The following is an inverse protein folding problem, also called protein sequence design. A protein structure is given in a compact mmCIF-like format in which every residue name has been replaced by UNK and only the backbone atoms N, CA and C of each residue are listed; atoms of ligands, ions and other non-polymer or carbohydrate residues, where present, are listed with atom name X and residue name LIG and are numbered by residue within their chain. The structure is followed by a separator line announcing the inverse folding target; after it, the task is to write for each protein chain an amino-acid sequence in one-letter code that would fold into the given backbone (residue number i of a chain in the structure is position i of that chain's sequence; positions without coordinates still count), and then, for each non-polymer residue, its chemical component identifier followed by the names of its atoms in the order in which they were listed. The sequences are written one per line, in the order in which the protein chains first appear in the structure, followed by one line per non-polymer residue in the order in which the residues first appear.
data_IF_858718378793
#
_entry.id   IF_858718378793
#
_cell.length_a   1.000
_cell.length_b   1.000
_cell.length_c   1.000
_cell.angle_alpha   90.00
_cell.angle_beta   90.00
_cell.angle_gamma   90.00
#
_symmetry.space_group_name_H-M   'P 1'
#
loop_
_entity.id
_entity.type
_entity.pdbx_description
1 polymer ?
#
# COMPACT_ATOMS: atom_id res chain seq x y z
N UNK A 1 7.08 3.74 19.83
CA UNK A 1 6.23 3.97 19.02
C UNK A 1 5.22 2.93 18.24
N UNK A 2 4.13 3.67 18.10
CA UNK A 2 3.00 2.77 17.65
C UNK A 2 2.25 4.00 16.56
N UNK A 3 1.88 3.26 15.16
CA UNK A 3 1.40 3.91 14.70
C UNK A 3 0.55 3.49 13.94
N UNK A 4 -1.02 3.98 13.25
CA UNK A 4 -1.74 3.51 12.20
C UNK A 4 -1.25 2.70 11.10
N UNK A 5 -0.71 3.16 10.41
CA UNK A 5 -0.58 2.58 9.39
C UNK A 5 1.54 2.66 9.42
N UNK A 6 2.12 1.78 8.63
CA UNK A 6 3.53 1.15 8.47
C UNK A 6 3.32 2.43 6.78
N UNK A 7 3.82 1.87 5.59
CA UNK A 7 4.22 2.18 4.45
C UNK A 7 2.39 2.73 4.08
N UNK A 8 2.78 4.17 3.35
CA UNK A 8 1.42 4.31 3.06
C UNK A 8 1.51 5.40 1.41
N UNK A 9 1.42 5.10 0.40
CA UNK A 9 0.47 5.95 -0.32
C UNK A 9 -0.90 5.89 -0.50
N UNK A 10 -1.63 7.16 -1.36
CA UNK A 10 -2.45 7.51 -1.33
C UNK A 10 -2.67 8.59 -2.80
N UNK A 11 -3.69 8.33 -3.31
CA UNK A 11 -4.15 9.15 -4.46
C UNK A 11 -5.68 9.37 -4.17
N UNK A 12 -5.97 10.47 -5.16
CA UNK A 12 -6.99 11.17 -4.81
C UNK A 12 -8.06 10.63 -5.29
N UNK A 13 -9.19 10.10 -6.04
CA UNK A 13 -10.42 9.32 -6.81
C UNK A 13 -10.26 11.45 -7.42
N UNK A 14 -11.23 10.80 -8.74
CA UNK A 14 -11.34 11.95 -9.97
C UNK A 14 -9.99 12.88 -10.40
N UNK A 15 -9.01 12.23 -9.45
CA UNK A 15 -7.57 13.50 -10.44
C UNK A 15 -6.86 13.04 -10.99
N UNK A 16 -6.26 14.06 -11.67
CA UNK A 16 -5.28 13.55 -12.27
C UNK A 16 -3.80 14.21 -11.93
N UNK A 17 -2.65 13.28 -12.65
CA UNK A 17 -1.67 13.48 -11.43
C UNK A 17 -0.22 12.19 -12.18
N UNK A 18 0.62 11.93 -11.34
CA UNK A 18 1.66 10.90 -11.35
C UNK A 18 2.28 10.88 -9.93
N UNK A 19 2.69 9.63 -9.93
CA UNK A 19 3.19 9.21 -8.51
C UNK A 19 4.13 7.88 -9.40
N UNK A 20 5.00 8.32 -9.33
CA UNK A 20 6.55 7.55 -9.88
C UNK A 20 7.96 7.68 -9.20
N UNK A 21 8.27 6.91 -9.35
CA UNK A 21 10.10 6.17 -9.07
C UNK A 21 10.16 7.00 -7.46
N UNK A 22 9.25 5.70 -6.86
CA UNK A 22 9.47 5.43 -5.07
C UNK A 22 10.32 4.40 -4.70
N UNK A 23 10.82 4.58 -4.02
CA UNK A 23 11.65 3.70 -2.92
C UNK A 23 11.10 3.66 -1.66
N UNK A 24 10.87 2.61 -0.97
CA UNK A 24 10.80 2.58 0.55
C UNK A 24 11.97 0.87 0.62
N UNK A 25 12.86 1.39 1.56
CA UNK A 25 13.89 0.70 1.41
C UNK A 25 14.48 0.30 2.99
N UNK A 26 14.57 -0.70 2.97
CA UNK A 26 14.95 -1.17 4.93
C UNK A 26 13.49 -0.62 6.08
N UNK A 27 12.54 -0.54 5.70
CA UNK A 27 11.47 -0.17 6.79
C UNK A 27 11.41 -1.24 7.76
N UNK A 28 11.26 -1.20 9.42
CA UNK A 28 10.70 -2.05 9.74
C UNK A 28 9.20 -1.39 11.19
N UNK A 29 8.62 -2.19 10.94
CA UNK A 29 6.93 -1.48 11.26
C UNK A 29 7.28 -2.84 12.75
N UNK A 30 6.72 -1.64 13.62
CA UNK A 30 6.49 -1.97 15.02
C UNK A 30 4.81 -1.65 15.49
N UNK A 31 4.10 -2.65 15.78
CA UNK A 31 2.87 -2.54 16.36
C UNK A 31 2.31 -1.41 15.61
N UNK A 32 1.87 -1.99 14.34
CA UNK A 32 1.08 -1.12 13.79
C UNK A 32 -0.27 -1.65 13.62
N UNK A 33 -1.22 -0.41 13.99
CA UNK A 33 -2.57 -0.25 14.43
C UNK A 33 -3.85 -1.06 13.51
N UNK A 34 -3.36 -0.91 12.20
CA UNK A 34 -4.36 -0.75 11.10
C UNK A 34 -3.79 -1.01 9.65
N UNK A 35 -2.88 -1.11 9.02
CA UNK A 35 -2.28 -0.83 7.80
C UNK A 35 -0.83 -0.88 7.92
N UNK A 36 0.21 -2.37 7.76
CA UNK A 36 1.20 -2.60 7.71
C UNK A 36 1.51 -1.83 6.17
N UNK A 37 1.36 -2.52 4.89
CA UNK A 37 1.22 -1.49 3.74
C UNK A 37 0.57 -1.09 3.24
N UNK A 38 0.14 0.01 2.97
CA UNK A 38 -1.41 0.49 2.51
C UNK A 38 -1.17 1.38 0.96
N UNK A 39 -1.15 0.70 -0.52
CA UNK A 39 -1.15 1.62 -1.29
C UNK A 39 -2.66 1.35 -2.19
N UNK A 40 -3.31 3.04 -1.75
CA UNK A 40 -5.02 3.29 -2.04
C UNK A 40 -5.02 4.41 -2.94
N UNK A 41 -6.11 4.06 -4.28
CA UNK A 41 -6.11 5.54 -5.36
C UNK A 41 -7.72 5.74 -5.34
N UNK A 42 -8.06 5.57 -4.09
CA UNK A 42 -9.88 5.77 -3.86
C UNK A 42 -10.32 6.69 -2.75
N UNK A 43 -9.39 7.25 -2.59
CA UNK A 43 -9.50 8.29 -1.06
C UNK A 43 -10.20 9.91 -1.99
N UNK A 44 -11.18 10.32 -1.15
CA UNK A 44 -11.85 11.64 -1.15
C UNK A 44 -11.48 12.49 0.32
N UNK A 45 -11.55 13.61 0.27
CA UNK A 45 -12.23 14.28 1.53
C UNK A 45 -12.49 13.93 2.64
N UNK A 46 -13.26 12.93 2.97
CA UNK A 46 -13.75 11.81 3.94
C UNK A 46 -13.42 10.70 3.96
N UNK A 47 -12.63 10.26 3.20
CA UNK A 47 -11.86 8.81 3.48
C UNK A 47 -12.35 8.06 2.04
N UNK A 48 -11.25 7.00 1.72
CA UNK A 48 -11.49 6.15 0.64
C UNK A 48 -13.50 5.73 0.31
N UNK A 49 -13.51 6.19 -1.30
CA UNK A 49 -14.92 5.42 -1.98
C UNK A 49 -14.83 5.30 -2.78
N UNK A 50 -15.22 4.15 -2.86
CA UNK A 50 -15.51 2.94 -4.35
C UNK A 50 -14.39 2.69 -4.75
N UNK A 51 -14.35 2.69 -6.03
CA UNK A 51 -13.20 1.87 -6.72
C UNK A 51 -12.62 3.26 -7.50
N UNK A 52 -10.70 3.27 -7.39
CA UNK A 52 -10.08 4.05 -7.82
C UNK A 52 -10.23 4.61 -9.51
N UNK A 53 -9.99 5.82 -10.05
CA UNK A 53 -10.49 6.43 -11.58
C UNK A 53 -8.89 6.01 -12.34
N UNK A 54 -8.20 6.00 -11.59
CA UNK A 54 -6.87 5.64 -13.00
C UNK A 54 -6.19 6.94 -12.93
N UNK A 55 -6.91 8.07 -12.96
CA UNK A 55 -5.92 9.06 -13.43
C UNK A 55 -4.46 10.01 -12.40
N UNK A 56 -4.71 8.85 -11.80
CA UNK A 56 -3.16 9.33 -10.80
C UNK A 56 -2.44 7.98 -10.64
N UNK A 57 -1.90 7.56 -11.63
CA UNK A 57 -1.05 6.18 -11.94
C UNK A 57 -0.26 6.04 -11.24
N UNK A 58 0.40 4.85 -9.99
CA UNK A 58 1.58 4.86 -9.32
C UNK A 58 2.24 4.01 -9.95
N UNK A 59 3.48 4.59 -10.34
CA UNK A 59 4.51 3.86 -11.47
C UNK A 59 5.58 3.44 -11.09
N UNK A 60 6.58 2.78 -10.88
CA UNK A 60 8.18 2.50 -10.54
C UNK A 60 8.36 2.47 -9.26
N UNK A 61 7.68 1.54 -8.53
CA UNK A 61 7.27 1.76 -6.83
C UNK A 61 8.03 0.32 -6.54
N UNK A 62 9.19 0.22 -5.45
CA UNK A 62 10.32 -0.38 -5.30
C UNK A 62 9.95 -0.55 -3.43
N UNK A 63 9.52 -1.60 -3.25
CA UNK A 63 9.21 -1.67 -1.88
C UNK A 63 10.27 -3.03 -1.23
N UNK A 64 11.20 -2.46 -0.98
CA UNK A 64 12.51 -3.48 -0.24
C UNK A 64 12.66 -4.14 1.45
N UNK A 65 13.32 -5.01 1.87
CA UNK A 65 13.39 -5.27 3.06
C UNK A 65 12.10 -4.26 3.92
N UNK A 66 10.94 -4.90 3.99
CA UNK A 66 10.46 -4.29 4.67
C UNK A 66 10.03 -5.50 5.86
N UNK A 67 10.10 -5.33 7.08
CA UNK A 67 9.62 -6.46 8.45
C UNK A 67 8.86 -5.94 9.49
N UNK A 68 8.45 -6.81 10.15
CA UNK A 68 7.73 -6.45 11.67
C UNK A 68 6.62 -6.92 11.16
N UNK A 69 5.68 -5.62 12.40
CA UNK A 69 4.24 -6.82 13.10
C UNK A 69 3.09 -5.56 12.48
N UNK A 70 1.61 -5.60 12.51
CA UNK A 70 0.33 -5.37 12.56
C UNK A 70 -0.23 -6.26 14.02
N UNK A 71 -1.10 -5.35 14.40
CA UNK A 71 -2.17 -5.72 15.54
C UNK A 71 -2.76 -6.45 14.84
N UNK A 72 -3.16 -7.68 15.38
CA UNK A 72 -4.19 -8.70 15.26
C UNK A 72 -5.59 -8.14 14.81
N UNK A 73 -5.98 -6.85 14.97
CA UNK A 73 -7.43 -5.80 14.53
C UNK A 73 -6.57 -5.52 12.97
N UNK A 74 -5.37 -5.47 12.93
CA UNK A 74 -4.94 -4.54 11.33
C UNK A 74 -4.97 -5.89 9.82
N UNK A 75 -4.26 -5.48 9.39
CA UNK A 75 -4.25 -5.82 8.03
C UNK A 75 -2.65 -5.32 7.48
N UNK A 76 -1.51 -6.79 7.25
CA UNK A 76 -0.38 -7.16 6.71
C UNK A 76 -0.31 -6.39 5.33
N UNK A 77 -0.79 -6.13 4.45
CA UNK A 77 -1.05 -5.21 3.27
C UNK A 77 -2.29 -4.78 2.78
N UNK A 78 -2.12 -4.11 2.21
CA UNK A 78 -4.00 -3.72 1.36
C UNK A 78 -3.26 -2.57 0.27
N UNK A 79 -4.24 -3.11 -0.95
CA UNK A 79 -3.75 -2.43 -2.43
C UNK A 79 -4.78 -1.99 -3.40
N UNK A 80 -5.43 -0.81 -3.21
CA UNK A 80 -6.75 -0.67 -3.93
C UNK A 80 -6.30 0.31 -4.87
N UNK A 81 -6.07 -0.28 -6.19
CA UNK A 81 -5.31 1.05 -7.46
C UNK A 81 -5.95 0.52 -8.71
N UNK A 82 -5.57 1.53 -9.74
CA UNK A 82 -5.68 1.27 -10.93
C UNK A 82 -4.79 2.36 -11.56
N UNK A 83 -4.46 1.50 -12.73
CA UNK A 83 -3.28 1.59 -13.37
C UNK A 83 -1.93 1.79 -13.55
N UNK A 84 -1.88 1.40 -12.31
CA UNK A 84 0.00 1.29 -11.38
C UNK A 84 0.47 -0.33 -12.54
N UNK A 85 1.92 0.27 -12.52
CA UNK A 85 2.71 -0.67 -13.24
C UNK A 85 4.14 -0.63 -12.88
N UNK A 86 4.96 -1.16 -13.03
CA UNK A 86 6.20 -1.63 -12.63
C UNK A 86 7.05 -1.10 -11.15
N UNK A 87 6.11 -2.03 -10.81
CA UNK A 87 6.15 -2.38 -9.00
C UNK A 87 6.93 -3.62 -9.00
N UNK A 88 8.12 -3.38 -8.14
CA UNK A 88 9.25 -4.51 -7.71
C UNK A 88 9.03 -4.33 -6.08
N UNK A 89 8.75 -5.37 -5.73
CA UNK A 89 9.01 -5.77 -4.03
C UNK A 89 9.28 -7.11 -3.81
N UNK A 90 10.66 -6.85 -2.80
CA UNK A 90 11.16 -8.25 -2.31
C UNK A 90 11.25 -8.02 -1.41
N UNK A 91 11.83 -9.08 -0.20
CA UNK A 91 12.34 -9.15 1.18
C UNK A 91 10.84 -8.89 2.03
N UNK A 92 9.90 -8.99 2.01
CA UNK A 92 8.68 -8.25 2.46
C UNK A 92 8.73 -9.10 3.52
N UNK A 93 8.40 -9.02 5.11
CA UNK A 93 8.11 -10.20 5.76
C UNK A 93 7.32 -9.28 7.31
N UNK A 94 5.93 -8.93 6.87
CA UNK A 94 4.98 -8.12 7.52
C UNK A 94 4.15 -8.97 7.96
N UNK A 95 3.86 -9.14 9.45
CA UNK A 95 3.09 -10.18 10.00
C UNK A 95 2.31 -9.76 10.92
N UNK A 96 1.53 -10.52 11.61
CA UNK A 96 0.85 -10.41 12.92
C UNK A 96 -0.93 -9.98 12.71
N UNK A 97 -1.32 -9.42 11.41
CA UNK A 97 -1.98 -8.91 11.39
C UNK A 97 -3.54 -9.87 9.93
N UNK A 98 -4.71 -9.35 9.67
CA UNK A 98 -5.18 -10.32 8.57
C UNK A 98 -4.38 -10.11 7.03
N UNK A 99 -4.02 -11.19 6.61
CA UNK A 99 -3.45 -11.42 5.10
C UNK A 99 -4.71 -10.81 4.18
N UNK A 100 -5.87 -10.53 4.08
CA UNK A 100 -5.93 -10.30 3.08
C UNK A 100 -7.59 -9.77 2.71
N UNK A 101 -8.06 -8.57 2.35
CA UNK A 101 -9.68 -7.55 2.51
C UNK A 101 -10.04 -7.54 1.11
N UNK A 102 -9.64 -8.30 -0.28
CA UNK A 102 -9.57 -8.07 -1.36
C UNK A 102 -8.52 -6.89 -2.22
N UNK A 103 -7.47 -7.24 -2.80
CA UNK A 103 -6.80 -6.42 -3.27
C UNK A 103 -7.32 -6.40 -4.86
N UNK A 104 -7.06 -4.86 -5.15
CA UNK A 104 -7.67 -4.65 -6.41
C UNK A 104 -5.89 -3.80 -7.53
N UNK A 105 -6.06 -4.24 -8.56
CA UNK A 105 -4.77 -3.12 -9.55
C UNK A 105 -3.80 -3.73 -8.95
N UNK A 106 -3.38 -4.44 -8.32
CA UNK A 106 -1.91 -5.16 -7.96
C UNK A 106 -1.26 -5.87 -9.00
N UNK A 107 0.59 -4.77 -9.85
CA UNK A 107 0.74 -4.96 -11.09
C UNK A 107 1.35 -6.55 -10.64
N UNK A 108 1.55 -7.03 -12.43
CA UNK A 108 1.70 -8.58 -12.31
C UNK A 108 3.10 -8.86 -12.02
N UNK A 109 3.42 -10.21 -11.69
CA UNK A 109 4.83 -10.15 -10.27
C UNK A 109 5.16 -9.79 -9.34
N UNK A 110 4.13 -8.76 -8.40
CA UNK A 110 4.19 -8.41 -7.52
C UNK A 110 3.89 -9.77 -6.12
N UNK A 111 4.54 -9.61 -5.51
CA UNK A 111 4.30 -11.07 -4.35
C UNK A 111 5.00 -10.63 -3.03
N UNK A 112 3.96 -10.95 -1.80
CA UNK A 112 4.61 -10.73 -0.54
C UNK A 112 4.03 -11.86 0.54
#
# INVERSE_FOLDING_TARGET
HNSDNGIRIKTVKEKTGEVKDILFDDVELKNIAKRGIVIQGNYLNKGPDGDPTGGVPITGLTINNVRGNVLPGGVNVYIWVANASNWKWSNIKVTGGKKDLGQKGVPPGVKW
#
